data_IF_749923263517
#
_entry.id   IF_749923263517
#
_cell.length_a   1.000
_cell.length_b   1.000
_cell.length_c   1.000
_cell.angle_alpha   90.00
_cell.angle_beta   90.00
_cell.angle_gamma   90.00
#
_symmetry.space_group_name_H-M   'P 1'
#
loop_
_entity.id
_entity.type
_entity.pdbx_description
1 polymer ?
#
# COMPACT_ATOMS: atom_id res chain seq x y z
N UNK A 1 -1.60 -52.94 7.16
CA UNK A 1 -1.67 -51.35 6.35
C UNK A 1 -0.77 -50.63 7.20
N UNK A 2 0.00 -50.04 7.22
CA UNK A 2 0.37 -48.60 8.15
C UNK A 2 -0.37 -48.22 8.03
N UNK A 3 -1.47 -47.51 9.37
CA UNK A 3 -2.18 -46.87 9.77
C UNK A 3 -1.33 -45.27 10.28
N UNK A 4 -2.46 -44.14 8.92
CA UNK A 4 -1.63 -42.42 9.62
C UNK A 4 -2.48 -42.42 10.69
N UNK A 5 -1.57 -42.82 11.93
CA UNK A 5 -2.04 -42.18 13.44
C UNK A 5 -2.07 -40.82 13.80
N UNK A 6 -2.27 -40.73 14.25
CA UNK A 6 -2.37 -39.19 15.34
C UNK A 6 -1.06 -38.85 15.43
N UNK A 7 -0.10 -39.19 15.59
CA UNK A 7 1.29 -39.04 15.91
C UNK A 7 1.62 -38.84 14.55
N UNK A 8 1.72 -39.21 13.58
CA UNK A 8 2.13 -39.43 11.92
C UNK A 8 1.62 -37.60 11.75
N UNK A 9 0.21 -37.33 11.80
CA UNK A 9 0.02 -36.35 11.62
C UNK A 9 0.54 -35.35 12.10
N UNK A 10 0.70 -34.86 13.25
CA UNK A 10 1.78 -34.57 14.24
C UNK A 10 2.85 -34.11 13.47
N UNK A 11 3.90 -35.01 12.81
CA UNK A 11 5.03 -35.05 12.62
C UNK A 11 4.85 -34.05 11.05
N UNK A 12 4.06 -34.36 10.27
CA UNK A 12 3.23 -33.59 9.39
C UNK A 12 3.35 -32.42 9.11
N UNK A 13 2.13 -32.02 10.12
CA UNK A 13 1.79 -30.43 10.84
C UNK A 13 3.22 -30.01 10.68
N UNK A 14 3.46 -30.68 11.70
CA UNK A 14 5.02 -29.86 12.53
C UNK A 14 6.42 -29.24 11.57
N UNK A 15 6.20 -30.22 10.50
CA UNK A 15 7.49 -29.91 8.97
C UNK A 15 6.56 -28.84 8.59
N UNK A 16 5.07 -29.34 8.08
CA UNK A 16 4.57 -27.43 7.25
C UNK A 16 4.79 -26.12 8.29
N UNK A 17 4.72 -26.67 9.34
CA UNK A 17 5.25 -25.00 10.24
C UNK A 17 5.94 -24.73 10.31
N UNK A 18 7.30 -25.52 9.88
CA UNK A 18 8.65 -25.22 10.25
C UNK A 18 8.85 -24.62 8.77
N UNK A 19 8.82 -25.43 7.29
CA UNK A 19 8.45 -24.75 6.31
C UNK A 19 8.05 -23.28 5.67
N UNK A 20 6.63 -23.04 6.16
CA UNK A 20 5.82 -22.05 5.42
C UNK A 20 6.18 -21.34 7.20
N UNK A 21 5.92 -21.32 8.41
CA UNK A 21 5.99 -20.49 9.57
C UNK A 21 4.40 -20.75 10.49
N UNK A 22 4.34 -20.82 11.41
CA UNK A 22 3.37 -20.67 12.35
C UNK A 22 2.60 -19.68 12.05
N UNK A 23 2.91 -18.40 11.50
CA UNK A 23 2.09 -17.45 11.31
C UNK A 23 1.39 -17.64 9.65
N UNK A 24 1.83 -18.20 9.05
CA UNK A 24 1.73 -18.29 7.07
C UNK A 24 0.63 -19.20 7.24
N UNK A 25 0.84 -20.52 7.85
CA UNK A 25 -0.76 -21.71 7.76
C UNK A 25 -1.93 -20.87 8.08
N UNK A 26 -2.22 -20.23 9.85
CA UNK A 26 -3.50 -19.93 9.89
C UNK A 26 -4.11 -18.97 8.92
N UNK A 27 -3.19 -17.47 7.96
CA UNK A 27 -3.42 -17.02 6.81
C UNK A 27 -3.86 -17.65 5.80
N UNK A 28 -3.36 -18.72 5.11
CA UNK A 28 -3.89 -19.57 3.92
C UNK A 28 -4.97 -20.26 4.64
N UNK A 29 -4.95 -21.13 5.96
CA UNK A 29 -6.68 -21.74 5.62
C UNK A 29 -7.25 -21.07 6.39
N UNK A 30 -7.25 -19.38 6.31
CA UNK A 30 -8.34 -18.20 6.24
C UNK A 30 -8.75 -17.34 5.14
N UNK A 31 -7.73 -17.60 4.28
CA UNK A 31 -7.84 -17.66 2.59
C UNK A 31 -8.76 -18.24 2.17
N UNK A 32 -8.46 -19.88 2.16
CA UNK A 32 -8.76 -20.82 1.78
C UNK A 32 -10.20 -20.97 2.12
N UNK A 33 -10.37 -20.53 3.28
CA UNK A 33 -11.81 -21.03 3.89
C UNK A 33 -12.78 -19.95 3.42
N UNK A 34 -11.82 -19.16 3.35
CA UNK A 34 -13.16 -17.96 2.76
C UNK A 34 -13.80 -18.33 1.36
N UNK A 35 -12.58 -18.53 0.25
CA UNK A 35 -12.93 -18.73 -0.70
C UNK A 35 -14.12 -20.09 -0.74
N UNK A 36 -13.99 -21.17 -0.02
CA UNK A 36 -14.45 -22.49 0.04
C UNK A 36 -16.08 -22.38 0.46
N UNK A 37 -16.34 -21.26 1.21
CA UNK A 37 -17.56 -21.08 1.98
C UNK A 37 -18.35 -20.41 0.47
N UNK A 38 -18.17 -19.96 0.24
CA UNK A 38 -18.37 -18.78 -1.23
C UNK A 38 -18.65 -19.82 -2.38
N UNK A 39 -17.51 -20.52 -2.78
CA UNK A 39 -18.07 -21.90 -3.81
C UNK A 39 -18.93 -23.09 -3.40
N UNK A 40 -19.05 -22.74 -1.79
CA UNK A 40 -20.37 -23.64 -0.90
C UNK A 40 -21.49 -23.23 -1.36
N UNK A 41 -21.26 -21.76 -1.42
CA UNK A 41 -23.09 -21.32 -1.16
C UNK A 41 -23.64 -21.10 -2.70
N UNK A 42 -22.61 -21.17 -3.78
CA UNK A 42 -22.99 -21.00 -5.05
C UNK A 42 -22.96 -22.59 -5.48
N UNK A 43 -22.78 -23.26 -4.81
CA UNK A 43 -22.93 -24.74 -5.35
C UNK A 43 -24.27 -25.21 -4.31
N UNK A 44 -24.57 -24.56 -3.30
CA UNK A 44 -25.55 -24.93 -2.58
C UNK A 44 -26.66 -24.32 -3.45
N UNK A 45 -26.71 -23.21 -3.90
CA UNK A 45 -27.55 -22.24 -4.45
C UNK A 45 -28.42 -22.72 -5.75
N UNK A 46 -27.35 -23.35 -6.44
CA UNK A 46 -27.48 -24.27 -8.07
C UNK A 46 -28.16 -25.32 -7.47
N UNK A 47 -28.08 -26.34 -6.85
CA UNK A 47 -28.74 -27.10 -5.88
C UNK A 47 -30.28 -26.72 -5.08
N UNK A 48 -30.34 -25.57 -4.79
CA UNK A 48 -31.41 -25.00 -4.03
C UNK A 48 -32.70 -24.40 -5.25
N UNK A 49 -32.23 -24.42 -6.27
CA UNK A 49 -33.00 -23.87 -7.39
C UNK A 49 -34.56 -24.60 -7.16
N UNK A 50 -35.36 -25.50 -6.55
CA UNK A 50 -36.19 -26.15 -5.93
C UNK A 50 -36.56 -25.96 -4.83
N UNK A 51 -36.04 -25.63 -3.71
CA UNK A 51 -36.56 -24.91 -2.39
C UNK A 51 -36.44 -24.09 -1.48
N UNK A 52 -36.95 -23.01 -0.99
CA UNK A 52 -36.87 -21.76 -0.37
C UNK A 52 -35.60 -21.42 0.57
N UNK A 53 -34.98 -20.05 0.50
CA UNK A 53 -33.67 -19.81 1.01
C UNK A 53 -33.90 -19.72 2.22
N UNK A 54 -32.95 -20.16 2.91
CA UNK A 54 -32.84 -20.10 4.54
C UNK A 54 -31.79 -19.01 4.44
N UNK A 55 -31.83 -17.82 5.07
CA UNK A 55 -30.67 -17.31 5.61
C UNK A 55 -29.99 -17.83 6.80
N UNK A 56 -28.63 -18.15 6.30
CA UNK A 56 -27.51 -18.29 7.43
C UNK A 56 -26.54 -16.85 7.27
N UNK A 57 -26.93 -16.13 8.36
CA UNK A 57 -25.92 -15.32 9.14
C UNK A 57 -24.54 -15.72 8.95
N UNK A 58 -23.92 -14.74 8.56
CA UNK A 58 -22.53 -14.02 8.56
C UNK A 58 -21.79 -14.11 10.55
N UNK A 59 -21.26 -14.82 10.92
CA UNK A 59 -20.31 -14.01 11.84
C UNK A 59 -19.56 -13.81 10.87
N UNK A 60 -19.70 -12.74 11.64
CA UNK A 60 -18.14 -11.34 11.15
C UNK A 60 -17.16 -11.92 12.26
N UNK A 61 -16.43 -12.40 11.26
CA UNK A 61 -14.76 -12.34 12.10
C UNK A 61 -13.82 -11.60 12.17
N UNK A 62 -13.66 -10.68 13.06
CA UNK A 62 -12.84 -9.34 13.41
C UNK A 62 -11.44 -9.53 12.69
N UNK A 63 -11.14 -8.57 11.45
CA UNK A 63 -10.04 -7.57 11.20
C UNK A 63 -9.06 -7.77 12.29
N UNK A 64 -8.25 -9.07 12.66
CA UNK A 64 -7.35 -8.95 13.44
C UNK A 64 -5.82 -8.70 12.51
N UNK A 65 -5.71 -7.06 12.30
CA UNK A 65 -4.45 -6.57 12.05
C UNK A 65 -3.41 -6.29 13.04
N UNK A 66 -2.49 -6.98 13.30
CA UNK A 66 -1.61 -6.28 13.83
C UNK A 66 -0.38 -5.74 13.05
N UNK A 67 -0.10 -4.55 12.79
CA UNK A 67 0.38 -3.76 12.20
C UNK A 67 -0.40 -3.02 10.54
N UNK A 68 -0.63 -2.34 10.93
CA UNK A 68 -0.78 -0.86 10.05
C UNK A 68 0.47 -1.19 8.91
N UNK A 69 0.33 -0.57 7.76
CA UNK A 69 0.83 -0.57 7.20
C UNK A 69 -0.23 0.94 6.53
N UNK A 70 0.63 2.06 7.60
CA UNK A 70 -0.40 3.47 7.48
C UNK A 70 0.12 3.75 6.01
N UNK A 71 -1.07 3.87 5.32
CA UNK A 71 -1.22 4.59 4.32
C UNK A 71 -0.19 6.23 4.62
N UNK A 72 0.26 6.71 3.96
CA UNK A 72 1.25 8.24 3.71
C UNK A 72 -0.56 8.97 4.11
N UNK A 73 -0.57 9.19 5.45
CA UNK A 73 -1.68 10.41 6.19
C UNK A 73 -0.26 11.74 5.99
N UNK A 74 -1.58 12.70 4.95
CA UNK A 74 -0.64 14.08 4.89
C UNK A 74 -0.40 14.49 6.09
N UNK A 75 0.75 14.72 6.02
CA UNK A 75 1.47 15.19 7.04
C UNK A 75 1.05 16.68 7.17
N UNK A 76 0.22 17.05 8.33
CA UNK A 76 -0.43 18.62 8.65
C UNK A 76 -0.28 18.80 9.43
N UNK A 77 0.81 17.87 10.60
CA UNK A 77 1.02 18.68 12.21
C UNK A 77 2.60 19.05 12.25
N UNK A 78 3.19 19.49 10.97
CA UNK A 78 4.54 19.21 11.53
C UNK A 78 4.68 21.09 10.97
N UNK A 79 3.99 21.95 11.40
CA UNK A 79 4.20 23.43 10.41
C UNK A 79 3.99 24.10 12.03
N UNK A 80 4.44 23.92 13.15
CA UNK A 80 4.67 24.66 14.58
C UNK A 80 6.19 23.71 14.44
N UNK A 81 7.22 24.72 14.13
CA UNK A 81 8.64 25.13 15.19
C UNK A 81 9.09 26.43 14.68
N UNK A 82 9.21 26.96 15.94
CA UNK A 82 9.41 28.13 15.99
C UNK A 82 11.23 28.62 14.82
N UNK A 83 11.44 28.54 14.36
CA UNK A 83 12.37 28.80 12.89
C UNK A 83 13.22 29.33 13.92
N UNK A 84 14.32 28.84 14.39
CA UNK A 84 15.53 29.66 14.89
C UNK A 84 16.84 30.47 13.97
N UNK A 85 16.24 31.71 13.64
CA UNK A 85 17.23 32.09 12.47
C UNK A 85 18.18 32.05 12.65
N UNK A 86 19.56 31.16 11.99
CA UNK A 86 20.80 31.85 12.17
C UNK A 86 21.38 33.03 12.00
N UNK A 87 22.38 33.45 12.75
CA UNK A 87 22.45 34.56 12.59
C UNK A 87 23.30 35.11 11.09
N UNK A 88 22.95 35.36 10.56
CA UNK A 88 23.62 35.89 8.97
C UNK A 88 24.30 37.46 9.19
N UNK A 89 24.07 37.86 10.02
CA UNK A 89 24.39 39.23 9.86
C UNK A 89 25.39 40.12 10.11
N UNK A 90 26.46 38.66 11.40
CA UNK A 90 27.77 38.74 11.47
C UNK A 90 28.52 39.06 10.66
N UNK A 91 28.61 38.26 9.46
CA UNK A 91 29.69 38.19 8.50
C UNK A 91 29.64 38.74 7.20
N UNK A 92 28.73 39.55 6.82
CA UNK A 92 28.75 40.49 5.91
C UNK A 92 29.46 41.82 5.84
N UNK A 93 30.67 42.03 6.83
CA UNK A 93 31.09 43.22 7.29
C UNK A 93 32.14 43.48 6.73
N UNK A 94 32.22 43.40 5.27
CA UNK A 94 33.43 43.53 4.67
C UNK A 94 33.88 43.31 2.85
N UNK A 95 33.24 42.70 2.30
CA UNK A 95 33.24 42.32 1.45
C UNK A 95 32.12 43.39 0.61
N UNK A 96 33.09 44.43 -0.42
CA UNK A 96 32.61 45.57 -0.85
C UNK A 96 32.27 44.32 -2.30
N UNK A 97 30.73 44.50 -3.22
CA UNK A 97 30.21 43.66 -4.25
C UNK A 97 30.56 44.72 -5.27
N UNK A 98 31.59 44.45 -6.41
CA UNK A 98 31.09 45.01 -7.14
C UNK A 98 30.15 44.47 -8.60
N UNK A 99 29.50 45.56 -9.15
CA UNK A 99 28.25 45.03 -10.02
C UNK A 99 29.49 44.44 -11.70
N UNK A 100 28.74 43.50 -11.88
CA UNK A 100 29.13 42.59 -13.24
C UNK A 100 28.36 43.52 -14.32
N UNK A 101 29.04 44.25 -15.14
CA UNK A 101 27.94 44.29 -16.33
C UNK A 101 26.93 43.76 -16.73
N UNK A 102 25.69 44.29 -17.48
CA UNK A 102 24.67 44.04 -18.13
C UNK A 102 24.65 42.93 -19.01
N UNK A 103 24.40 41.93 -19.09
CA UNK A 103 24.29 40.38 -19.93
C UNK A 103 23.48 41.44 -20.78
N UNK A 104 23.11 41.58 -22.55
CA UNK A 104 22.48 41.63 -23.53
C UNK A 104 21.56 40.33 -23.32
N UNK A 105 20.04 40.81 -23.55
CA UNK A 105 19.12 39.59 -23.57
C UNK A 105 19.11 39.00 -25.11
N UNK A 106 18.88 37.82 -25.61
CA UNK A 106 19.11 37.38 -26.64
C UNK A 106 17.22 37.31 -27.01
N UNK A 107 17.58 38.07 -28.35
CA UNK A 107 16.31 38.18 -28.99
C UNK A 107 15.45 36.70 -29.13
N UNK A 108 14.38 36.38 -29.14
CA UNK A 108 13.84 35.28 -28.99
C UNK A 108 12.64 35.45 -30.14
N UNK A 109 12.50 36.38 -30.55
CA UNK A 109 11.43 36.64 -31.37
C UNK A 109 11.29 36.27 -32.82
N UNK A 110 12.78 35.53 -33.84
CA UNK A 110 12.69 35.18 -35.07
C UNK A 110 12.46 33.61 -35.53
N UNK A 111 12.04 33.05 -34.62
CA UNK A 111 12.16 31.62 -34.95
C UNK A 111 10.60 30.52 -34.76
N UNK A 112 9.84 31.46 -34.83
CA UNK A 112 8.33 30.78 -34.72
C UNK A 112 7.72 31.32 -35.69
N UNK A 113 7.78 31.36 -36.98
CA UNK A 113 7.20 31.17 -38.11
C UNK A 113 5.63 30.42 -38.22
N UNK A 114 4.80 30.91 -38.03
CA UNK A 114 3.48 30.58 -37.97
C UNK A 114 3.37 29.51 -39.39
N UNK A 115 3.20 27.90 -39.05
CA UNK A 115 2.63 26.58 -40.34
C UNK A 115 1.48 27.32 -40.85
N UNK A 116 0.19 28.17 -40.51
CA UNK A 116 -0.98 28.25 -40.89
C UNK A 116 -1.36 29.45 -41.65
N UNK A 117 -0.24 29.48 -42.41
CA UNK A 117 -1.03 31.08 -43.80
C UNK A 117 -1.31 30.16 -44.31
N UNK A 118 -2.17 29.70 -44.58
CA UNK A 118 -3.23 28.98 -45.80
C UNK A 118 -2.97 30.11 -46.59
N UNK A 119 -2.76 30.21 -48.02
CA UNK A 119 -3.72 30.53 -49.20
C UNK A 119 -3.63 29.62 -50.44
#
# INVERSE_FOLDING_TARGET
>A
MPTLGPWEIGIIVLLIIVLFGAKKLPDAARSIGRSMRIFKSEVKEMNKDGDTPEQQQQPQQQQIAPNQIEAPQPVQQQYQQPVQQPNFEQHYQGQQVQQPQNPQTPDYRQNYEDPNRTS
#
